data_IF_699256945380
#
_entry.id   IF_699256945380
#
_cell.length_a   1.000
_cell.length_b   1.000
_cell.length_c   1.000
_cell.angle_alpha   90.00
_cell.angle_beta   90.00
_cell.angle_gamma   90.00
#
_symmetry.space_group_name_H-M   'P 1'
#
loop_
_entity.id
_entity.type
_entity.pdbx_description
1 polymer ?
#
# COMPACT_ATOMS: atom_id res chain seq x y z
N UNK A 1 -7.56 3.12 7.14
CA UNK A 1 -6.83 1.87 6.82
C UNK A 1 -5.94 2.11 7.78
N UNK A 2 -4.87 2.99 7.33
CA UNK A 2 -3.55 3.23 7.86
C UNK A 2 -3.69 4.05 9.10
N UNK A 3 -4.75 4.71 9.88
CA UNK A 3 -4.46 5.26 10.80
C UNK A 3 -4.36 6.77 10.48
N UNK A 4 -4.72 7.30 9.44
CA UNK A 4 -4.69 8.66 9.06
C UNK A 4 -6.73 9.14 8.80
N UNK A 5 -6.61 10.20 8.42
CA UNK A 5 -8.41 10.66 7.95
C UNK A 5 -7.82 12.22 7.43
N UNK A 6 -9.21 12.31 6.44
CA UNK A 6 -9.24 13.20 5.97
C UNK A 6 -8.54 13.66 4.81
N UNK A 7 -8.28 12.84 3.82
CA UNK A 7 -7.62 12.45 2.83
C UNK A 7 -6.49 13.23 2.97
N UNK A 8 -5.34 12.80 3.51
CA UNK A 8 -4.14 13.65 4.05
C UNK A 8 -3.37 14.08 2.94
N UNK A 9 -2.59 15.18 3.08
CA UNK A 9 -1.60 15.76 2.18
C UNK A 9 -0.26 15.81 2.47
N UNK A 10 0.01 15.48 3.74
CA UNK A 10 1.21 15.60 4.71
C UNK A 10 2.41 14.27 4.83
N UNK A 11 2.95 14.40 4.56
CA UNK A 11 4.35 12.92 5.23
C UNK A 11 3.37 12.79 6.68
N UNK A 12 3.89 11.81 7.58
CA UNK A 12 3.62 11.49 8.73
C UNK A 12 3.97 10.23 9.36
N UNK A 13 4.96 10.20 10.00
CA UNK A 13 5.94 8.81 10.75
C UNK A 13 5.50 8.22 12.34
N UNK A 14 4.77 7.49 12.42
CA UNK A 14 4.68 7.37 13.61
C UNK A 14 5.43 5.43 13.76
N UNK A 15 5.39 5.03 15.12
CA UNK A 15 6.22 3.60 15.10
C UNK A 15 5.68 2.57 14.43
N UNK A 16 4.45 2.61 14.10
CA UNK A 16 3.50 1.45 13.43
C UNK A 16 2.47 1.71 11.98
N UNK A 17 2.45 3.34 11.83
CA UNK A 17 1.87 3.48 10.67
C UNK A 17 2.42 4.99 10.40
N UNK A 18 1.86 5.41 8.88
CA UNK A 18 1.98 6.48 8.30
C UNK A 18 2.07 6.41 6.54
N UNK A 19 2.80 7.71 6.79
CA UNK A 19 2.94 8.31 4.82
C UNK A 19 4.40 8.19 4.87
N UNK A 20 4.94 7.63 4.29
CA UNK A 20 6.30 7.65 3.85
C UNK A 20 6.71 8.97 2.37
N UNK A 21 5.88 8.65 1.92
CA UNK A 21 5.85 9.69 0.82
C UNK A 21 4.71 9.98 0.32
N UNK A 22 4.39 11.67 0.22
CA UNK A 22 3.14 12.50 -0.72
C UNK A 22 4.11 12.85 -1.84
N UNK A 23 3.39 12.90 -2.84
CA UNK A 23 3.77 13.46 -4.48
C UNK A 23 2.76 13.94 -4.65
N UNK A 24 1.63 14.49 -4.25
CA UNK A 24 0.43 15.27 -4.53
C UNK A 24 0.86 16.74 -5.08
N UNK A 25 0.30 17.50 -5.76
CA UNK A 25 0.34 19.00 -5.74
C UNK A 25 -1.20 19.80 -5.94
N UNK A 26 -0.87 20.96 -6.05
CA UNK A 26 -2.15 21.95 -5.81
C UNK A 26 -3.17 21.62 -6.48
N UNK A 27 -2.86 21.14 -8.15
CA UNK A 27 -4.27 20.57 -9.23
C UNK A 27 -4.32 19.50 -9.39
N UNK A 28 -3.76 18.86 -8.19
CA UNK A 28 -3.79 16.77 -8.29
C UNK A 28 -3.56 16.79 -7.04
N UNK A 29 -4.10 16.69 -6.13
CA UNK A 29 -3.61 16.54 -4.34
C UNK A 29 -3.31 14.78 -4.51
N UNK A 30 -3.20 14.36 -5.25
CA UNK A 30 -2.79 12.39 -5.19
C UNK A 30 -2.31 12.37 -6.32
N UNK A 31 -2.05 12.58 -7.05
CA UNK A 31 -1.32 12.50 -8.33
C UNK A 31 0.20 11.63 -7.44
N UNK A 32 0.78 10.74 -8.75
CA UNK A 32 1.73 10.51 -8.84
C UNK A 32 1.81 9.16 -7.62
N UNK A 33 3.45 9.01 -6.87
CA UNK A 33 3.73 7.70 -6.35
C UNK A 33 3.07 8.35 -4.91
N UNK A 34 2.76 7.57 -4.07
CA UNK A 34 1.88 7.60 -2.71
C UNK A 34 2.26 6.91 -2.08
N UNK A 35 3.40 6.31 -0.38
CA UNK A 35 3.85 5.44 -0.25
C UNK A 35 3.32 5.20 1.30
N UNK A 36 2.38 4.50 1.86
CA UNK A 36 2.14 3.90 3.24
C UNK A 36 2.40 3.29 3.84
N UNK A 37 2.10 2.61 5.38
CA UNK A 37 2.52 1.54 5.88
C UNK A 37 1.87 1.66 7.03
N UNK A 38 1.12 0.13 7.49
CA UNK A 38 1.00 -0.05 8.74
C UNK A 38 1.56 -1.39 9.47
N UNK A 39 1.93 -1.49 10.02
CA UNK A 39 2.72 -2.50 10.97
C UNK A 39 1.15 -2.97 12.29
N UNK A 40 0.50 -4.39 12.59
CA UNK A 40 -0.06 -4.63 13.16
C UNK A 40 0.99 -5.32 14.65
N UNK A 41 1.74 -4.39 15.29
CA UNK A 41 2.28 -5.11 16.32
C UNK A 41 1.91 -5.45 17.47
N UNK A 42 1.10 -4.65 18.02
CA UNK A 42 0.61 -4.52 19.16
C UNK A 42 -0.65 -5.07 19.33
N UNK A 43 -1.59 -5.23 17.54
CA UNK A 43 -3.00 -5.31 17.04
C UNK A 43 -2.86 -6.66 16.14
N UNK A 44 -2.01 -7.79 16.39
CA UNK A 44 -1.92 -8.76 15.17
C UNK A 44 -3.04 -9.09 14.82
N UNK A 45 -3.36 -9.59 13.33
CA UNK A 45 -4.44 -10.16 12.99
C UNK A 45 -4.29 -11.89 13.26
N UNK A 46 -5.08 -12.39 13.85
CA UNK A 46 -4.61 -13.33 14.03
C UNK A 46 -5.59 -14.82 13.43
N UNK A 47 -5.13 -15.78 12.62
CA UNK A 47 -5.58 -17.34 12.10
C UNK A 47 -5.33 -17.97 12.60
N UNK A 48 -6.15 -19.02 12.77
CA UNK A 48 -5.87 -20.57 12.63
C UNK A 48 -5.89 -21.51 11.75
N UNK A 49 -6.55 -21.01 10.68
CA UNK A 49 -6.34 -21.81 8.76
C UNK A 49 -6.36 -21.49 7.87
N UNK A 50 -6.45 -20.28 7.44
CA UNK A 50 -6.35 -18.99 6.70
C UNK A 50 -6.48 -17.63 6.94
N UNK A 51 -5.95 -16.56 6.34
CA UNK A 51 -6.35 -15.17 5.95
C UNK A 51 -6.30 -14.65 4.49
N UNK A 52 -7.00 -13.86 4.17
CA UNK A 52 -6.91 -13.04 3.00
C UNK A 52 -7.27 -11.87 3.33
N UNK A 53 -6.65 -10.76 2.70
CA UNK A 53 -6.27 -9.29 2.72
C UNK A 53 -6.84 -8.56 1.85
N UNK A 54 -7.60 -8.29 1.19
CA UNK A 54 -7.65 -6.82 0.04
C UNK A 54 -8.13 -5.69 0.36
N UNK A 55 -7.70 -4.94 -0.74
CA UNK A 55 -7.67 -3.48 -0.40
C UNK A 55 -8.82 -2.88 -2.06
N UNK A 56 -9.56 -2.43 -1.43
CA UNK A 56 -10.08 -1.77 -2.97
C UNK A 56 -9.31 -0.48 -3.38
N UNK A 57 -8.82 -0.79 -5.14
CA UNK A 57 -8.18 -0.20 -6.41
C UNK A 57 -9.52 1.45 -5.98
N UNK A 58 -9.61 2.10 -5.02
CA UNK A 58 -10.67 2.93 -5.37
C UNK A 58 -11.73 2.87 -4.85
N UNK A 59 -13.15 3.61 -4.71
CA UNK A 59 -14.28 3.00 -4.61
C UNK A 59 -15.30 2.08 -5.52
N UNK A 60 -15.72 0.94 -5.41
CA UNK A 60 -16.18 -0.17 -6.14
C UNK A 60 -14.93 -0.64 -7.26
N UNK A 61 -13.68 -0.99 -6.95
CA UNK A 61 -12.59 -0.71 -7.82
C UNK A 61 -12.53 -0.17 -9.02
N UNK A 62 -12.64 1.23 -8.83
CA UNK A 62 -12.96 2.14 -9.96
C UNK A 62 -12.13 2.63 -10.87
N UNK A 63 -10.76 2.53 -10.00
CA UNK A 63 -9.57 3.45 -10.34
C UNK A 63 -8.57 2.35 -10.76
N UNK A 64 -7.63 2.50 -11.69
CA UNK A 64 -6.50 2.32 -12.65
C UNK A 64 -5.21 2.37 -11.87
N UNK A 65 -4.81 2.46 -10.41
CA UNK A 65 -3.94 2.60 -10.04
C UNK A 65 -3.37 1.49 -10.09
N UNK A 66 -1.51 1.42 -10.15
CA UNK A 66 -0.72 0.91 -10.07
C UNK A 66 -0.26 0.77 -8.57
N UNK A 67 -0.66 -0.32 -8.28
CA UNK A 67 -0.61 -1.05 -6.50
C UNK A 67 0.56 -2.25 -6.84
N UNK A 68 1.56 -1.79 -5.53
CA UNK A 68 2.51 -2.86 -5.64
C UNK A 68 2.74 -3.32 -3.19
N UNK A 69 2.96 -3.97 -3.00
CA UNK A 69 2.31 -3.57 -1.37
C UNK A 69 3.28 -5.03 -0.95
N UNK A 70 4.04 -5.23 0.39
CA UNK A 70 4.38 -6.11 0.94
C UNK A 70 3.86 -6.70 2.10
N UNK A 71 3.54 -7.93 2.66
CA UNK A 71 2.84 -8.54 3.97
C UNK A 71 3.48 -9.30 4.48
N UNK A 72 3.72 -8.90 5.64
CA UNK A 72 4.53 -9.53 6.70
C UNK A 72 3.65 -10.47 7.44
N UNK A 73 4.03 -11.92 7.84
CA UNK A 73 3.18 -12.54 8.38
C UNK A 73 4.04 -13.59 9.72
N UNK A 74 3.54 -14.07 10.54
CA UNK A 74 4.61 -14.99 10.89
C UNK A 74 3.29 -16.30 11.02
N UNK A 75 4.10 -17.23 10.99
CA UNK A 75 3.40 -19.17 10.97
C UNK A 75 3.90 -20.16 11.61
N UNK A 76 3.65 -20.72 12.45
CA UNK A 76 4.04 -21.83 13.33
C UNK A 76 4.94 -22.76 12.49
N UNK A 77 4.83 -22.66 11.30
CA UNK A 77 6.21 -23.61 10.44
C UNK A 77 6.25 -22.56 8.80
N UNK A 78 7.39 -22.57 8.55
CA UNK A 78 7.68 -21.50 7.05
C UNK A 78 6.86 -22.43 6.29
N UNK A 79 6.38 -21.53 5.00
CA UNK A 79 5.51 -21.91 4.41
C UNK A 79 5.32 -20.78 3.39
N UNK A 80 5.64 -21.13 1.83
CA UNK A 80 5.75 -20.07 1.19
C UNK A 80 4.21 -19.84 0.62
N UNK A 81 3.66 -19.03 1.13
CA UNK A 81 2.72 -17.77 1.70
C UNK A 81 2.34 -16.93 0.12
N UNK A 82 0.90 -16.95 -0.49
CA UNK A 82 0.79 -15.76 -1.54
C UNK A 82 0.92 -16.77 -2.98
N UNK A 83 0.50 -15.67 -4.02
CA UNK A 83 0.94 -16.33 -5.34
C UNK A 83 1.99 -15.93 -5.69
N UNK A 84 3.06 -16.65 -7.13
CA UNK A 84 4.20 -16.29 -6.86
C UNK A 84 4.04 -14.75 -7.85
N UNK A 85 5.67 -14.09 -7.66
CA UNK A 85 5.78 -13.11 -7.93
C UNK A 85 5.83 -12.84 -9.61
N UNK A 86 5.37 -11.78 -9.93
CA UNK A 86 5.05 -11.67 -10.98
C UNK A 86 6.86 -11.43 -11.83
N UNK A 87 6.86 -11.62 -13.29
CA UNK A 87 8.23 -11.41 -13.56
C UNK A 87 8.81 -10.19 -13.39
N UNK A 88 9.74 -9.66 -13.16
CA UNK A 88 10.70 -8.61 -13.56
C UNK A 88 10.14 -7.22 -14.56
N UNK A 89 9.64 -7.36 -15.54
CA UNK A 89 9.25 -6.31 -16.59
C UNK A 89 7.88 -6.31 -15.99
N UNK A 90 7.16 -7.19 -15.25
CA UNK A 90 5.80 -6.82 -14.93
C UNK A 90 5.49 -5.52 -13.85
N UNK A 91 6.33 -5.71 -12.93
CA UNK A 91 6.53 -4.96 -11.15
C UNK A 91 7.52 -3.56 -11.56
N UNK A 92 8.03 -3.32 -12.66
CA UNK A 92 9.16 -2.13 -13.03
C UNK A 92 8.03 -0.51 -12.66
N UNK A 93 8.48 -0.13 -12.00
CA UNK A 93 7.85 1.13 -11.78
C UNK A 93 7.39 2.09 -12.94
N UNK A 94 6.01 2.37 -12.87
CA UNK A 94 5.36 3.19 -14.01
C UNK A 94 6.69 4.22 -13.94
N UNK A 95 6.94 5.14 -15.21
CA UNK A 95 7.23 6.17 -15.17
C UNK A 95 6.88 7.14 -14.45
N UNK A 96 7.60 8.08 -14.02
CA UNK A 96 6.86 9.66 -13.55
C UNK A 96 6.24 10.32 -14.70
N UNK A 97 4.93 10.81 -14.82
CA UNK A 97 3.93 11.52 -15.56
C UNK A 97 4.95 12.69 -15.61
N UNK A 98 4.65 13.27 -16.41
CA UNK A 98 5.21 14.37 -17.26
C UNK A 98 4.03 15.57 -15.87
N UNK A 99 5.44 16.47 -15.74
CA UNK A 99 4.33 17.75 -14.96
C UNK A 99 3.50 18.13 -16.30
N UNK A 100 2.43 18.14 -15.82
CA UNK A 100 1.03 19.03 -16.95
C UNK A 100 1.71 20.62 -16.63
N UNK A 101 2.08 21.01 -17.10
CA UNK A 101 2.49 22.33 -17.88
C UNK A 101 1.18 23.33 -17.36
#
# INVERSE_FOLDING_TARGET
>A
WYHCAYCPTSEYNAPYHGIILYSGNPDWRFKGKNTVYRYHIEDPIRFRKSFRMSIEHGHANKLSNDYASTAYYYLSEPRCGGPALLPVDERLPRPNEERYG
#
